data_IF_337759201409
#
_entry.id   IF_337759201409
#
_cell.length_a   1.000
_cell.length_b   1.000
_cell.length_c   1.000
_cell.angle_alpha   90.00
_cell.angle_beta   90.00
_cell.angle_gamma   90.00
#
_symmetry.space_group_name_H-M   'P 1'
#
loop_
_entity.id
_entity.type
_entity.pdbx_description
1 polymer ?
#
# COMPACT_ATOMS: atom_id res chain seq x y z
N UNK A 1 16.14 14.76 -7.02
CA UNK A 1 15.80 13.88 -6.86
C UNK A 1 13.95 14.23 -6.75
N UNK A 2 13.65 13.63 -7.81
CA UNK A 2 12.03 14.31 -8.53
C UNK A 2 11.05 13.44 -7.48
N UNK A 3 10.18 14.34 -6.58
CA UNK A 3 9.34 13.47 -5.74
C UNK A 3 8.52 12.74 -5.93
N UNK A 4 8.75 11.69 -5.61
CA UNK A 4 7.64 10.61 -6.32
C UNK A 4 6.09 10.62 -5.90
N UNK A 5 5.82 11.99 -5.17
CA UNK A 5 4.50 11.74 -3.96
C UNK A 5 4.65 13.63 -4.01
N UNK A 6 4.78 14.18 -5.24
CA UNK A 6 4.39 16.00 -5.51
C UNK A 6 3.19 16.49 -5.34
N UNK A 7 2.14 15.83 -4.79
CA UNK A 7 1.04 16.35 -4.46
C UNK A 7 0.11 15.59 -3.38
N UNK A 8 -0.94 16.53 -2.68
CA UNK A 8 -1.82 16.30 -1.62
C UNK A 8 -2.85 14.87 -2.58
N UNK A 9 -2.34 14.05 -2.65
CA UNK A 9 -3.07 13.07 -3.26
C UNK A 9 -3.54 11.85 -2.22
N UNK A 10 -3.58 10.84 -2.55
CA UNK A 10 -4.33 9.57 -1.85
C UNK A 10 -3.45 8.34 -2.37
N UNK A 11 -3.01 7.82 -1.36
CA UNK A 11 -2.52 6.59 -1.43
C UNK A 11 -3.48 4.81 -1.05
N UNK A 12 -3.54 4.35 -2.01
CA UNK A 12 -3.98 2.76 -1.91
C UNK A 12 -3.35 1.87 -1.13
N UNK A 13 -3.82 0.77 -0.27
CA UNK A 13 -3.09 -0.06 0.34
C UNK A 13 -2.02 -0.53 -0.30
N UNK A 14 -2.37 -0.83 -1.62
CA UNK A 14 -1.03 -1.89 -2.48
C UNK A 14 -0.20 -0.67 -3.10
N UNK A 15 -0.20 0.21 -2.47
CA UNK A 15 0.73 1.41 -3.21
C UNK A 15 1.57 1.23 -1.79
N UNK A 16 0.74 1.36 -0.68
CA UNK A 16 1.72 1.09 0.69
C UNK A 16 2.87 -0.06 1.10
N UNK A 17 1.71 -0.97 0.64
CA UNK A 17 2.70 -2.21 1.05
C UNK A 17 2.97 -2.64 0.10
N UNK A 18 3.12 -2.29 -1.11
CA UNK A 18 3.40 -3.44 -2.38
C UNK A 18 1.91 -3.87 -2.87
N UNK A 19 3.06 -4.57 -4.53
CA UNK A 19 2.03 -5.13 -4.99
C UNK A 19 2.97 -6.60 -5.88
N UNK A 20 2.47 -7.54 -5.92
CA UNK A 20 3.28 -8.59 -6.58
C UNK A 20 2.36 -8.55 -7.71
N UNK A 21 3.62 -9.01 -8.53
CA UNK A 21 3.36 -8.66 -10.16
C UNK A 21 2.49 -10.15 -10.41
N UNK A 22 1.59 -9.68 -11.46
CA UNK A 22 1.12 -10.87 -11.96
C UNK A 22 0.94 -11.23 -13.49
N UNK A 23 1.78 -11.95 -14.09
CA UNK A 23 2.33 -11.75 -15.56
C UNK A 23 0.73 -12.16 -16.70
N UNK A 24 0.70 -12.24 -17.57
CA UNK A 24 -0.05 -12.84 -18.55
C UNK A 24 -0.86 -13.96 -18.46
N UNK A 25 0.57 -15.04 -18.40
CA UNK A 25 0.90 -16.41 -18.58
C UNK A 25 0.17 -16.99 -17.02
N UNK A 26 0.66 -16.44 -16.16
CA UNK A 26 0.10 -16.67 -15.19
C UNK A 26 -1.45 -15.99 -14.74
N UNK A 27 -1.78 -15.11 -15.41
CA UNK A 27 -3.09 -14.90 -15.42
C UNK A 27 -4.01 -15.91 -16.31
N UNK A 28 -3.53 -16.53 -16.96
CA UNK A 28 -4.33 -17.14 -17.86
C UNK A 28 -4.14 -18.42 -16.92
N UNK A 29 -3.38 -19.25 -16.66
CA UNK A 29 -3.03 -20.26 -15.82
C UNK A 29 -3.79 -20.21 -14.67
N UNK A 30 -4.53 -19.36 -14.16
CA UNK A 30 -5.04 -18.66 -12.76
C UNK A 30 -6.96 -18.73 -13.51
N UNK A 31 -6.72 -18.55 -14.70
CA UNK A 31 -8.51 -18.43 -14.93
C UNK A 31 -8.68 -20.21 -15.54
N UNK A 32 -7.41 -20.57 -15.88
CA UNK A 32 -7.87 -22.11 -16.30
C UNK A 32 -8.19 -23.36 -14.81
N UNK A 33 -7.16 -22.53 -13.91
CA UNK A 33 -7.52 -23.49 -12.79
C UNK A 33 -8.91 -22.72 -11.61
N UNK A 34 -9.41 -21.80 -12.29
CA UNK A 34 -10.98 -21.20 -11.96
C UNK A 34 -10.35 -20.19 -10.27
N UNK A 35 -9.37 -20.12 -9.71
CA UNK A 35 -8.58 -20.05 -8.56
C UNK A 35 -7.27 -18.67 -8.74
N UNK A 36 -7.12 -17.68 -8.21
CA UNK A 36 -6.49 -16.92 -8.08
C UNK A 36 -6.29 -15.21 -9.20
N UNK A 37 -5.57 -14.65 -9.03
CA UNK A 37 -5.83 -12.98 -9.73
C UNK A 37 -6.18 -13.58 -11.26
N UNK A 38 -7.09 -13.33 -12.12
CA UNK A 38 -6.74 -13.48 -13.37
C UNK A 38 -6.93 -12.04 -14.08
N UNK A 39 -6.71 -11.23 -13.70
CA UNK A 39 -6.32 -9.72 -14.07
C UNK A 39 -4.57 -9.40 -14.07
N UNK A 40 -3.39 -9.64 -15.47
CA UNK A 40 -2.29 -8.99 -15.33
C UNK A 40 -2.26 -7.74 -14.32
N UNK A 41 -1.42 -7.75 -13.88
CA UNK A 41 -0.87 -6.45 -12.90
C UNK A 41 0.44 -5.90 -13.06
N UNK A 42 1.46 -5.26 -12.82
CA UNK A 42 2.76 -4.80 -12.88
C UNK A 42 3.21 -4.88 -11.17
N UNK A 43 3.99 -4.92 -10.81
CA UNK A 43 4.56 -4.94 -9.27
C UNK A 43 4.49 -3.78 -9.09
N UNK A 44 4.31 -3.70 -7.64
CA UNK A 44 4.53 -2.14 -6.80
C UNK A 44 5.28 -2.22 -5.81
N UNK A 45 6.34 -1.52 -5.77
CA UNK A 45 7.26 -1.57 -4.82
C UNK A 45 6.72 -1.00 -3.53
N UNK A 46 6.96 -1.43 -2.37
CA UNK A 46 6.51 -1.04 -1.21
C UNK A 46 6.91 0.18 -0.73
N UNK A 47 6.28 1.20 -0.15
CA UNK A 47 6.91 1.70 0.54
C UNK A 47 7.15 1.72 2.12
N UNK A 48 6.02 0.79 2.57
CA UNK A 48 6.09 0.44 3.82
C UNK A 48 6.49 -1.07 3.72
N UNK A 49 7.35 -2.16 3.91
CA UNK A 49 7.46 -3.16 4.06
C UNK A 49 6.54 -4.17 4.91
N UNK A 50 5.27 -3.86 5.48
CA UNK A 50 4.30 -4.35 5.67
C UNK A 50 3.30 -5.08 5.49
N UNK A 51 2.79 -6.39 5.97
CA UNK A 51 1.42 -7.11 4.81
C UNK A 51 0.64 -6.52 5.24
N UNK A 52 -0.12 -5.85 3.92
CA UNK A 52 -1.87 -5.60 4.48
C UNK A 52 -2.31 -5.84 5.66
N UNK A 53 -2.55 -7.08 5.94
CA UNK A 53 -2.99 -7.68 7.40
C UNK A 53 -2.69 -6.82 8.79
N UNK A 54 -1.17 -6.35 9.22
CA UNK A 54 -0.64 -5.65 9.66
C UNK A 54 -0.91 -3.84 9.61
N UNK A 55 -0.53 -3.59 8.48
CA UNK A 55 -1.43 -2.34 8.38
C UNK A 55 -2.57 -2.03 9.13
N UNK A 56 -3.64 -3.21 8.24
CA UNK A 56 -5.11 -2.92 9.58
C UNK A 56 -5.16 -2.92 10.69
N UNK A 57 -4.43 -3.73 11.21
CA UNK A 57 -4.19 -4.00 12.83
C UNK A 57 -3.25 -2.77 13.05
N UNK A 58 -2.42 -1.86 12.58
CA UNK A 58 -1.72 -0.96 13.13
C UNK A 58 -2.56 0.15 12.79
N UNK A 59 -3.77 0.47 12.20
CA UNK A 59 -4.76 1.40 12.09
C UNK A 59 -5.61 1.59 13.27
N UNK A 60 -5.84 0.23 13.29
CA UNK A 60 -7.31 -0.51 14.29
C UNK A 60 -6.46 0.12 15.72
N UNK A 61 -5.31 -0.19 15.97
CA UNK A 61 -4.58 -0.02 17.34
C UNK A 61 -3.82 1.54 17.25
N UNK A 62 -4.33 2.27 16.60
CA UNK A 62 -3.86 3.73 16.20
C UNK A 62 -2.19 4.40 15.97
N UNK A 63 -1.80 3.05 15.94
CA UNK A 63 -0.22 2.76 15.48
C UNK A 63 -0.04 3.12 13.82
N UNK A 64 -0.87 3.04 13.25
CA UNK A 64 -0.44 3.90 11.21
C UNK A 64 -2.22 5.23 11.29
N UNK A 65 -1.66 6.30 10.43
CA UNK A 65 -2.68 7.05 10.13
C UNK A 65 -3.94 6.85 9.68
N UNK A 66 -4.95 7.35 10.10
CA UNK A 66 -6.45 6.88 10.12
C UNK A 66 -6.45 6.96 8.45
N UNK A 67 -7.54 6.02 7.55
CA UNK A 67 -7.59 5.78 7.01
C UNK A 67 -9.05 7.05 5.91
N UNK A 68 -8.64 7.31 5.05
CA UNK A 68 -9.98 8.30 4.40
C UNK A 68 -10.99 7.84 2.83
N UNK A 69 -12.29 8.20 3.58
CA UNK A 69 -13.26 7.06 2.64
C UNK A 69 -13.79 8.15 1.23
N UNK A 70 -12.90 7.72 0.28
CA UNK A 70 -12.80 8.38 -0.79
C UNK A 70 -14.56 7.90 -1.61
N UNK A 71 -15.22 6.85 -1.11
CA UNK A 71 -16.42 6.66 -1.96
C UNK A 71 -16.79 5.52 -0.62
N UNK A 72 -18.08 4.74 -1.01
CA UNK A 72 -18.77 4.03 -0.54
C UNK A 72 -17.52 2.66 -0.29
N UNK A 73 -17.05 2.08 -1.14
CA UNK A 73 -16.01 0.78 -1.35
C UNK A 73 -14.49 1.22 -1.54
N UNK A 74 -14.34 2.67 -1.31
CA UNK A 74 -12.88 3.20 -1.50
C UNK A 74 -12.31 3.73 -0.37
N UNK A 75 -11.60 3.01 0.00
CA UNK A 75 -10.70 3.59 1.50
C UNK A 75 -8.98 4.20 0.91
N UNK A 76 -8.76 5.23 1.37
CA UNK A 76 -7.47 5.61 0.73
C UNK A 76 -6.57 6.34 2.21
N UNK A 77 -5.22 6.44 2.02
CA UNK A 77 -4.46 7.33 2.84
C UNK A 77 -4.02 8.42 2.10
N UNK A 78 -4.05 9.86 2.74
CA UNK A 78 -3.57 11.09 2.24
C UNK A 78 -2.04 10.97 2.27
N UNK A 79 -1.30 11.37 0.86
CA UNK A 79 0.21 10.96 0.88
C UNK A 79 0.82 11.86 2.01
N UNK A 80 0.16 12.98 2.16
CA UNK A 80 1.07 13.56 3.54
C UNK A 80 0.91 12.99 4.45
N UNK A 81 -0.18 12.19 5.48
CA UNK A 81 0.11 11.51 6.49
C UNK A 81 0.86 10.67 6.55
N UNK A 82 1.15 10.00 5.29
CA UNK A 82 2.23 8.57 5.01
C UNK A 82 3.27 9.17 4.78
N UNK A 83 3.51 10.26 4.21
CA UNK A 83 5.11 11.19 4.55
C UNK A 83 5.32 11.33 6.12
N UNK A 84 4.77 12.05 6.81
CA UNK A 84 4.69 12.27 8.25
C UNK A 84 4.92 11.05 8.64
N UNK A 85 4.47 10.07 8.63
CA UNK A 85 4.67 8.56 9.70
C UNK A 85 5.68 8.10 9.17
N UNK A 86 6.58 7.83 8.17
CA UNK A 86 7.88 7.31 7.53
C UNK A 86 8.61 8.05 8.33
N UNK A 87 8.49 9.51 8.26
CA UNK A 87 9.96 10.22 9.00
C UNK A 87 9.86 9.92 10.54
N UNK A 88 8.45 10.31 11.02
CA UNK A 88 8.44 9.66 12.28
C UNK A 88 9.11 8.45 12.64
N UNK A 89 8.64 7.45 11.99
CA UNK A 89 9.64 5.88 12.40
C UNK A 89 10.98 5.58 12.22
N UNK A 90 11.65 6.64 10.94
CA UNK A 90 13.11 6.78 10.60
C UNK A 90 13.45 7.22 11.70
N UNK A 91 13.15 8.34 12.35
CA UNK A 91 13.63 9.57 13.30
C UNK A 91 13.87 8.25 15.18
N UNK A 92 12.43 7.25 14.53
CA UNK A 92 12.94 6.52 15.94
C UNK A 92 14.08 4.77 15.67
N UNK A 93 14.30 4.41 14.78
CA UNK A 93 15.37 4.04 14.26
C UNK A 93 16.72 4.24 14.83
N UNK A 94 17.00 5.69 14.49
CA UNK A 94 18.00 6.59 14.41
C UNK A 94 18.41 6.93 16.41
N UNK A 95 17.81 6.53 16.96
CA UNK A 95 17.76 7.23 18.16
C UNK A 95 17.84 5.77 19.30
N UNK A 96 17.98 4.32 18.79
CA UNK A 96 18.36 3.30 19.42
C UNK A 96 19.57 2.60 19.23
#
# INVERSE_FOLDING_TARGET
MSDLLSGDGFLRIGQIVGQREVTAAQAEANRARGKGLKTPRPAIPALIPISASKLWMDVKNGAFPAPVKLGQKTTAWRVRDIREYIELKAGMVEKG
#
